data_IF_505869623178
#
_entry.id   IF_505869623178
#
_cell.length_a   1.000
_cell.length_b   1.000
_cell.length_c   1.000
_cell.angle_alpha   90.00
_cell.angle_beta   90.00
_cell.angle_gamma   90.00
#
_symmetry.space_group_name_H-M   'P 1'
#
loop_
_entity.id
_entity.type
_entity.pdbx_description
1 polymer ?
#
# COMPACT_ATOMS: atom_id res chain seq x y z
N UNK A 1 -21.84 12.71 9.35
CA UNK A 1 -21.37 12.65 8.64
C UNK A 1 -21.66 12.33 6.79
N UNK A 2 -21.58 13.48 5.81
CA UNK A 2 -21.96 13.34 4.95
C UNK A 2 -21.06 11.57 3.77
N UNK A 3 -21.89 11.21 3.61
CA UNK A 3 -21.96 10.10 2.73
C UNK A 3 -21.67 10.49 1.32
N UNK A 4 -20.32 10.25 0.77
CA UNK A 4 -20.10 10.76 -0.82
C UNK A 4 -20.46 9.19 -1.52
N UNK A 5 -21.55 9.28 -2.07
CA UNK A 5 -21.76 8.60 -3.26
C UNK A 5 -21.21 8.31 -5.03
N UNK A 6 -20.26 6.92 -4.81
CA UNK A 6 -19.33 7.21 -6.08
C UNK A 6 -19.97 5.74 -6.32
N UNK A 7 -19.81 5.87 -8.19
CA UNK A 7 -20.74 4.81 -8.92
C UNK A 7 -19.39 4.36 -9.59
N UNK A 8 -19.44 2.73 -9.39
CA UNK A 8 -18.14 1.74 -10.31
C UNK A 8 -18.58 0.49 -10.41
N UNK A 9 -18.84 0.57 -11.51
CA UNK A 9 -19.18 -0.60 -12.72
C UNK A 9 -21.07 -1.20 -12.23
N UNK A 10 -21.66 0.01 -11.88
CA UNK A 10 -22.90 -0.05 -11.55
C UNK A 10 -23.56 0.22 -10.28
N UNK A 11 -22.46 -0.58 -9.08
CA UNK A 11 -23.07 -0.13 -7.68
C UNK A 11 -22.51 1.10 -6.97
N UNK A 12 -23.87 1.02 -6.08
CA UNK A 12 -23.50 2.35 -5.17
C UNK A 12 -22.60 2.03 -4.25
N UNK A 13 -21.19 2.64 -4.19
CA UNK A 13 -20.52 2.23 -3.14
C UNK A 13 -20.46 3.73 -2.52
N UNK A 14 -20.79 3.46 -0.50
CA UNK A 14 -20.39 4.43 0.07
C UNK A 14 -19.31 4.56 0.96
N UNK A 15 -18.78 5.59 0.34
CA UNK A 15 -17.17 5.78 1.12
C UNK A 15 -17.54 6.94 2.05
N UNK A 16 -17.06 6.37 3.43
CA UNK A 16 -17.31 7.10 4.96
C UNK A 16 -15.72 8.19 4.78
N UNK A 17 -15.98 9.23 5.59
CA UNK A 17 -14.80 9.55 5.86
C UNK A 17 -14.46 9.74 7.40
N UNK A 18 -13.98 9.66 7.96
CA UNK A 18 -13.21 9.21 9.60
C UNK A 18 -13.16 10.44 10.25
N UNK A 19 -13.53 10.69 11.39
CA UNK A 19 -12.43 11.75 12.05
C UNK A 19 -11.59 12.63 11.63
N UNK A 20 -10.24 11.63 11.52
CA UNK A 20 -9.15 11.99 11.26
C UNK A 20 -9.13 12.15 9.60
N UNK A 21 -10.08 12.46 8.56
CA UNK A 21 -10.17 12.49 7.33
C UNK A 21 -9.73 11.06 6.43
N UNK A 22 -9.71 10.09 6.60
CA UNK A 22 -9.22 9.25 6.20
C UNK A 22 -10.76 8.58 5.08
N UNK A 23 -10.86 8.31 3.86
CA UNK A 23 -11.66 8.21 3.28
C UNK A 23 -11.91 6.73 3.20
N UNK A 24 -12.72 5.58 3.75
CA UNK A 24 -12.60 4.19 3.85
C UNK A 24 -14.18 3.43 3.40
N UNK A 25 -13.92 2.47 3.31
CA UNK A 25 -14.93 1.39 3.00
C UNK A 25 -15.33 0.46 3.81
N UNK A 26 -15.97 -0.29 4.21
CA UNK A 26 -16.13 -1.22 5.26
C UNK A 26 -17.11 -2.39 4.74
N UNK A 27 -16.84 -3.51 4.14
CA UNK A 27 -17.73 -4.44 3.71
C UNK A 27 -17.52 -5.86 3.90
N UNK A 28 -18.36 -6.35 4.39
CA UNK A 28 -18.78 -7.70 5.38
C UNK A 28 -19.01 -7.98 6.41
N UNK A 29 -19.53 -8.99 6.72
CA UNK A 29 -19.97 -9.31 8.17
C UNK A 29 -19.44 -8.73 9.51
N UNK A 30 -20.39 -7.93 10.25
CA UNK A 30 -19.42 -6.76 11.58
C UNK A 30 -18.84 -7.96 12.33
N UNK A 31 -19.56 -9.39 12.46
CA UNK A 31 -18.70 -10.05 13.53
C UNK A 31 -17.36 -11.04 13.14
N UNK A 32 -17.22 -10.64 11.48
CA UNK A 32 -16.14 -11.75 10.90
C UNK A 32 -14.73 -11.03 11.15
N UNK A 33 -13.69 -11.61 11.10
CA UNK A 33 -12.54 -10.87 11.39
C UNK A 33 -11.91 -10.35 10.17
N UNK A 34 -11.60 -8.90 10.66
CA UNK A 34 -10.97 -7.57 9.94
C UNK A 34 -9.69 -7.87 8.98
N UNK A 35 -10.12 -7.67 8.19
CA UNK A 35 -8.74 -7.80 6.83
C UNK A 35 -8.89 -6.16 6.20
N UNK A 36 -7.71 -5.73 6.44
CA UNK A 36 -7.38 -4.04 5.82
C UNK A 36 -6.41 -4.48 4.20
N UNK A 37 -6.84 -3.83 3.80
CA UNK A 37 -6.33 -3.23 2.59
C UNK A 37 -5.76 -1.98 2.38
N UNK A 38 -4.40 -2.30 1.95
CA UNK A 38 -3.34 -0.89 2.01
C UNK A 38 -2.76 -0.79 0.53
N UNK A 39 -2.76 0.52 0.11
CA UNK A 39 -2.55 0.50 -1.75
C UNK A 39 -1.20 0.93 -1.60
N UNK A 40 -0.60 1.10 -2.89
CA UNK A 40 0.90 1.26 -3.22
C UNK A 40 0.80 2.92 -3.72
N UNK A 41 2.05 3.35 -3.69
CA UNK A 41 2.45 4.95 -4.56
C UNK A 41 1.56 5.21 -5.80
N UNK A 42 0.89 5.97 -5.73
CA UNK A 42 0.29 6.68 -6.87
C UNK A 42 -1.08 6.09 -7.19
N UNK A 43 -1.44 5.28 -6.54
CA UNK A 43 -2.78 3.91 -6.49
C UNK A 43 -4.20 4.91 -5.33
N UNK A 44 -4.70 3.98 -5.15
CA UNK A 44 -5.97 4.01 -3.75
C UNK A 44 -6.83 2.81 -3.89
N UNK A 45 -7.59 3.06 -3.10
CA UNK A 45 -8.78 1.91 -2.43
C UNK A 45 -9.25 1.45 -3.80
N UNK A 46 -9.29 1.96 -4.74
CA UNK A 46 -9.75 1.03 -6.36
C UNK A 46 -8.89 -0.01 -7.00
N UNK A 47 -7.64 0.01 -6.46
CA UNK A 47 -6.97 -1.06 -6.33
C UNK A 47 -7.44 -2.77 -6.20
N UNK A 48 -8.37 -2.99 -5.09
CA UNK A 48 -8.55 -3.78 -4.48
C UNK A 48 -10.16 -4.13 -4.91
N UNK A 49 -10.97 -3.33 -5.82
CA UNK A 49 -11.99 -3.39 -5.91
C UNK A 49 -12.51 -5.01 -6.24
N UNK A 50 -11.73 -5.51 -7.13
CA UNK A 50 -12.00 -7.12 -7.57
C UNK A 50 -11.68 -7.89 -6.50
N UNK A 51 -10.70 -7.93 -5.26
CA UNK A 51 -10.84 -8.36 -4.47
C UNK A 51 -11.89 -8.43 -3.19
N UNK A 52 -12.38 -7.28 -3.03
CA UNK A 52 -13.16 -7.37 -1.43
C UNK A 52 -14.41 -7.65 -2.00
N UNK A 53 -15.10 -7.94 -2.90
CA UNK A 53 -16.25 -9.38 -3.37
C UNK A 53 -15.65 -10.55 -2.32
N UNK A 54 -14.98 -11.00 -3.15
CA UNK A 54 -14.01 -12.08 -2.68
C UNK A 54 -14.40 -12.10 -1.14
N UNK A 55 -13.29 -11.63 -0.27
CA UNK A 55 -12.46 -11.44 0.59
C UNK A 55 -13.85 -11.34 2.01
N UNK A 56 -15.10 -10.51 1.37
CA UNK A 56 -15.83 -10.09 2.14
C UNK A 56 -16.62 -10.85 2.86
N UNK A 57 -16.88 -12.67 1.83
CA UNK A 57 -17.24 -13.77 2.02
C UNK A 57 -16.60 -14.06 3.34
N UNK A 58 -15.59 -14.00 3.72
CA UNK A 58 -15.40 -14.32 5.16
C UNK A 58 -14.47 -13.52 5.73
N UNK A 59 -14.46 -12.29 5.52
CA UNK A 59 -13.74 -11.13 6.29
C UNK A 59 -14.94 -10.00 6.36
N UNK A 60 -14.51 -9.07 7.46
CA UNK A 60 -14.76 -7.66 7.27
C UNK A 60 -13.33 -6.83 6.72
N UNK A 61 -14.18 -6.60 5.39
CA UNK A 61 -12.76 -5.82 4.36
C UNK A 61 -12.45 -4.31 4.97
N UNK A 62 -11.83 -3.68 5.55
CA UNK A 62 -11.34 -2.52 5.58
C UNK A 62 -10.34 -2.20 4.65
N UNK A 63 -10.90 -1.05 3.50
CA UNK A 63 -10.04 -0.73 2.21
C UNK A 63 -10.50 1.07 2.33
N UNK A 64 -9.12 1.49 2.30
CA UNK A 64 -8.98 2.87 2.59
C UNK A 64 -7.74 3.55 1.94
N UNK A 65 -8.07 4.36 1.36
CA UNK A 65 -6.84 5.76 0.99
C UNK A 65 -6.06 6.35 1.84
N UNK A 66 -4.48 6.04 1.49
CA UNK A 66 -3.78 6.60 2.33
C UNK A 66 -4.09 7.97 2.01
N UNK A 67 -3.03 9.01 3.35
CA UNK A 67 -3.54 10.08 3.23
C UNK A 67 -2.79 11.28 2.10
N UNK A 68 -3.37 12.00 1.63
CA UNK A 68 -2.85 12.38 0.53
C UNK A 68 -3.65 11.84 -0.64
N UNK A 69 -4.15 10.87 -1.00
CA UNK A 69 -4.22 9.87 -2.00
C UNK A 69 -6.10 9.67 -2.13
N UNK A 70 -6.23 9.60 -3.02
CA UNK A 70 -8.41 8.98 -3.74
C UNK A 70 -9.06 10.33 -2.72
N UNK A 71 -9.45 10.02 -1.52
CA UNK A 71 -10.42 10.65 -1.29
C UNK A 71 -9.97 11.71 0.51
N UNK A 72 -9.00 10.64 0.73
CA UNK A 72 -8.47 11.28 1.88
C UNK A 72 -7.71 12.29 2.17
N UNK A 73 -7.85 13.41 3.20
CA UNK A 73 -7.39 14.58 3.13
C UNK A 73 -6.10 14.63 3.27
N UNK A 74 -5.52 15.51 2.84
CA UNK A 74 -4.19 15.38 2.89
C UNK A 74 -3.18 15.87 4.01
N UNK A 75 -2.35 15.62 4.61
CA UNK A 75 -2.04 15.62 6.09
C UNK A 75 -0.96 16.69 5.81
N UNK A 76 -1.13 17.74 6.90
CA UNK A 76 0.27 19.25 7.23
C UNK A 76 0.90 18.85 7.33
N UNK A 77 1.32 17.67 8.05
CA UNK A 77 3.09 17.08 8.29
C UNK A 77 3.41 16.66 7.17
N UNK A 78 4.94 16.09 6.47
CA UNK A 78 5.25 15.55 5.16
C UNK A 78 5.00 14.20 6.24
N UNK A 79 4.71 13.39 4.71
CA UNK A 79 4.20 11.74 4.97
C UNK A 79 5.21 10.60 5.27
N UNK A 80 5.40 10.11 6.55
CA UNK A 80 6.55 8.77 6.76
C UNK A 80 5.68 8.17 6.89
N UNK A 81 6.51 6.44 7.37
CA UNK A 81 6.30 5.44 7.48
C UNK A 81 5.29 5.38 8.85
N UNK A 82 5.88 6.03 9.60
CA UNK A 82 5.19 6.52 11.01
C UNK A 82 3.51 6.86 11.18
N UNK A 83 3.63 8.03 10.17
CA UNK A 83 2.35 8.91 10.43
C UNK A 83 1.19 7.78 9.64
N UNK A 84 1.55 7.52 8.18
CA UNK A 84 0.59 5.95 7.88
C UNK A 84 0.01 5.03 8.61
N UNK A 85 1.37 4.72 9.06
CA UNK A 85 0.86 3.83 10.43
C UNK A 85 -0.28 4.38 11.54
N UNK A 86 -0.19 5.48 11.81
CA UNK A 86 -0.69 6.08 12.64
C UNK A 86 -2.15 6.21 11.90
N UNK A 87 -1.95 6.74 10.99
CA UNK A 87 -3.49 6.71 10.03
C UNK A 87 -4.70 5.19 9.95
N UNK A 88 -3.81 4.47 9.96
CA UNK A 88 -4.65 3.22 10.20
C UNK A 88 -4.71 2.78 11.69
N UNK A 89 -3.97 3.26 12.83
CA UNK A 89 -4.24 2.64 14.01
C UNK A 89 -5.56 4.03 14.49
N UNK A 90 -5.92 5.07 14.46
CA UNK A 90 -6.41 5.93 14.43
C UNK A 90 -7.70 5.95 14.11
N UNK A 91 -7.87 5.48 12.52
CA UNK A 91 -9.23 4.95 11.91
C UNK A 91 -9.73 3.65 12.67
N UNK A 92 -8.67 2.51 13.36
CA UNK A 92 -9.22 1.07 13.85
C UNK A 92 -9.59 1.69 15.01
N UNK A 93 -9.38 2.36 15.93
CA UNK A 93 -10.02 3.45 16.77
C UNK A 93 -10.99 3.62 16.65
N UNK A 94 -11.75 4.76 15.92
CA UNK A 94 -12.66 5.09 15.64
C UNK A 94 -13.59 4.01 15.44
N UNK A 95 -13.18 2.79 14.49
CA UNK A 95 -14.09 2.17 14.16
C UNK A 95 -14.46 0.91 15.13
N UNK A 96 -13.68 0.74 16.45
CA UNK A 96 -13.63 -0.18 17.55
C UNK A 96 -13.51 -1.69 16.76
N UNK A 97 -11.95 -1.34 16.36
CA UNK A 97 -11.18 -2.88 15.45
C UNK A 97 -9.93 -2.84 16.65
N UNK A 98 -10.17 -3.94 17.18
CA UNK A 98 -9.45 -4.30 18.30
C UNK A 98 -8.11 -4.96 17.62
N UNK A 99 -8.31 -5.56 16.56
CA UNK A 99 -6.73 -6.79 16.04
C UNK A 99 -7.44 -6.58 14.17
N UNK A 100 -6.71 -6.70 13.62
CA UNK A 100 -6.69 -7.03 12.24
C UNK A 100 -5.62 -8.13 11.99
N UNK A 101 -5.90 -8.85 10.53
CA UNK A 101 -5.05 -8.76 9.07
C UNK A 101 -4.68 -7.17 8.63
N UNK A 102 -3.24 -7.83 7.93
CA UNK A 102 -2.80 -6.43 6.79
C UNK A 102 -2.48 -6.88 5.83
N UNK A 103 -3.45 -6.11 4.83
CA UNK A 103 -2.35 -7.09 3.50
C UNK A 103 -2.13 -5.59 2.81
N UNK A 104 -0.36 -5.50 2.63
CA UNK A 104 0.05 -4.14 1.67
C UNK A 104 0.66 -4.35 0.51
N UNK A 105 0.12 -3.53 -0.52
CA UNK A 105 1.08 -4.03 -1.34
C UNK A 105 1.81 -2.76 -2.00
N UNK A 106 3.15 -3.13 -2.14
CA UNK A 106 4.48 -2.21 -2.65
C UNK A 106 4.45 -0.99 -1.29
N UNK A 107 4.27 0.33 -1.57
CA UNK A 107 4.47 1.17 -0.64
C UNK A 107 3.23 1.04 0.80
N UNK A 108 2.21 -0.13 0.71
CA UNK A 108 1.40 -0.34 1.46
C UNK A 108 2.46 -1.64 2.57
N UNK A 109 2.79 -2.17 1.69
CA UNK A 109 3.58 -3.21 2.19
C UNK A 109 5.55 -2.67 3.09
N UNK A 110 5.43 -1.66 3.30
CA UNK A 110 5.96 -0.98 3.83
C UNK A 110 5.67 -0.59 5.51
N UNK A 111 4.47 0.06 4.79
CA UNK A 111 3.50 0.48 5.99
C UNK A 111 2.80 -0.33 6.97
N UNK A 112 2.52 -1.84 6.52
CA UNK A 112 2.38 -2.64 7.28
C UNK A 112 3.04 -3.63 8.31
N UNK A 113 4.82 -3.47 7.58
CA UNK A 113 5.11 -4.00 8.61
C UNK A 113 5.92 -2.63 9.37
N UNK A 114 5.93 -1.56 9.61
CA UNK A 114 5.83 -0.58 10.04
C UNK A 114 4.66 -0.44 11.34
N UNK A 115 3.45 -0.78 10.73
CA UNK A 115 2.33 -0.75 11.69
C UNK A 115 1.97 -1.90 12.72
N UNK A 116 3.00 -3.43 12.31
CA UNK A 116 3.19 -4.37 12.98
C UNK A 116 4.43 -4.18 14.63
N UNK A 117 5.56 -3.37 14.07
CA UNK A 117 6.69 -2.85 14.57
C UNK A 117 5.94 -1.71 15.58
N UNK A 118 5.26 -1.12 15.13
CA UNK A 118 4.63 -0.16 16.25
C UNK A 118 3.52 0.02 16.80
N UNK A 119 2.59 -0.69 16.08
CA UNK A 119 1.07 -1.95 17.46
C UNK A 119 1.22 -3.03 17.02
N UNK A 120 2.37 -3.81 17.78
CA UNK A 120 1.99 -5.30 17.47
C UNK A 120 0.93 -6.29 18.11
N UNK A 121 -0.20 -5.61 19.32
CA UNK A 121 -1.02 -6.13 19.71
C UNK A 121 -2.07 -5.91 18.81
N UNK A 122 -2.05 -5.20 18.05
CA UNK A 122 -3.43 -4.39 16.74
C UNK A 122 -3.08 -5.49 15.23
N UNK A 123 -2.14 -6.11 15.16
CA UNK A 123 -2.20 -6.94 14.09
C UNK A 123 -1.54 -8.62 14.46
N UNK A 124 -2.65 -9.65 14.24
CA UNK A 124 -2.48 -10.63 14.10
C UNK A 124 -2.09 -11.80 12.84
N UNK A 125 -1.65 -11.10 11.39
CA UNK A 125 -0.92 -11.42 10.45
C UNK A 125 -1.14 -10.81 9.27
N UNK A 126 -0.03 -10.13 8.54
CA UNK A 126 0.53 -9.35 7.65
C UNK A 126 0.95 -10.68 5.97
N UNK A 127 -0.10 -9.56 5.03
CA UNK A 127 0.39 -10.03 3.79
C UNK A 127 1.28 -9.05 3.41
N UNK A 128 2.34 -9.43 2.72
CA UNK A 128 3.02 -8.40 2.14
C UNK A 128 3.54 -8.47 1.03
N UNK A 129 2.76 -7.53 -0.39
CA UNK A 129 3.05 -7.69 -1.76
C UNK A 129 3.95 -6.96 -2.73
N UNK A 130 4.48 -7.65 -3.38
CA UNK A 130 5.76 -6.51 -4.07
C UNK A 130 6.33 -5.95 -3.14
N UNK A 131 6.78 -5.94 -2.20
CA UNK A 131 7.09 -4.23 -1.45
C UNK A 131 8.73 -4.67 -0.94
N UNK A 132 9.37 -3.36 -0.93
CA UNK A 132 10.86 -3.54 -1.49
C UNK A 132 11.89 -3.99 -0.19
N UNK A 133 12.86 -4.59 -0.09
CA UNK A 133 13.57 -4.48 0.79
C UNK A 133 15.30 -3.92 0.71
N UNK A 134 15.91 -4.27 0.96
CA UNK A 134 17.80 -3.64 1.21
C UNK A 134 17.89 -3.80 -0.10
N UNK A 135 18.72 -2.52 -0.80
CA UNK A 135 19.19 -2.51 -1.84
C UNK A 135 20.40 -2.46 -2.57
N UNK A 136 21.22 -3.02 -3.32
CA UNK A 136 22.65 -2.66 -4.08
C UNK A 136 22.85 -1.49 -3.76
N UNK A 137 24.16 -0.92 -4.06
CA UNK A 137 24.17 0.68 -4.46
C UNK A 137 23.40 1.24 -5.73
N UNK A 138 23.30 0.10 -6.08
CA UNK A 138 23.34 0.43 -8.28
C UNK A 138 22.05 0.65 -8.29
N UNK A 139 21.31 -0.40 -7.32
CA UNK A 139 19.56 -0.32 -7.30
C UNK A 139 19.32 0.97 -6.60
N UNK A 140 19.85 1.00 -5.64
CA UNK A 140 19.60 3.07 -4.98
C UNK A 140 20.10 3.86 -4.91
N UNK A 141 20.82 3.95 -6.28
CA UNK A 141 20.85 4.83 -6.95
C UNK A 141 19.63 5.01 -8.15
N UNK A 142 19.35 4.26 -9.06
CA UNK A 142 18.61 4.10 -9.69
C UNK A 142 16.91 4.82 -9.12
N UNK A 143 16.90 4.31 -7.86
CA UNK A 143 16.12 4.87 -6.97
C UNK A 143 15.69 6.17 -6.48
N UNK A 144 17.34 6.55 -6.08
CA UNK A 144 17.27 7.67 -5.53
C UNK A 144 16.73 9.07 -6.83
N UNK A 145 17.53 8.55 -8.30
CA UNK A 145 17.12 9.35 -9.74
C UNK A 145 16.28 9.46 -10.12
N UNK A 146 15.09 8.65 -9.48
CA UNK A 146 13.77 8.65 -9.89
C UNK A 146 13.31 9.49 -8.99
N UNK A 147 13.52 9.79 -7.58
CA UNK A 147 13.22 10.47 -6.66
C UNK A 147 13.17 11.72 -7.02
N UNK A 148 14.76 12.17 -7.59
CA UNK A 148 14.86 13.67 -8.28
C UNK A 148 14.05 13.65 -9.24
N UNK A 149 14.06 13.36 -10.46
CA UNK A 149 12.82 13.11 -11.56
C UNK A 149 11.99 13.24 -10.97
N UNK A 150 11.17 13.02 -10.03
CA UNK A 150 10.01 13.20 -9.10
C UNK A 150 9.74 14.48 -8.54
N UNK A 151 11.19 14.99 -7.74
CA UNK A 151 10.84 16.00 -7.40
C UNK A 151 10.72 17.75 -8.59
N UNK A 152 11.74 17.39 -9.61
CA UNK A 152 11.49 18.30 -10.61
C UNK A 152 10.46 17.95 -11.54
N UNK A 153 9.54 17.18 -12.26
CA UNK A 153 8.41 16.77 -12.88
C UNK A 153 7.32 16.30 -12.63
N UNK A 154 7.20 16.30 -11.03
CA UNK A 154 6.45 15.42 -10.75
C UNK A 154 6.31 14.29 -10.76
N UNK A 155 4.51 13.15 -10.94
CA UNK A 155 4.46 11.81 -11.09
C UNK A 155 4.31 11.82 -12.57
N UNK A 156 3.74 13.24 -13.70
CA UNK A 156 4.31 12.78 -15.28
C UNK A 156 5.88 12.41 -15.41
N UNK A 157 7.09 12.94 -15.01
CA UNK A 157 8.19 12.67 -15.13
C UNK A 157 8.62 11.05 -15.16
N UNK A 158 7.60 10.45 -14.53
CA UNK A 158 8.27 9.11 -14.08
C UNK A 158 7.30 8.07 -14.50
N UNK A 159 6.06 8.54 -15.40
CA UNK A 159 4.82 7.62 -15.17
C UNK A 159 5.25 6.51 -16.18
N UNK A 160 5.55 6.99 -17.46
CA UNK A 160 6.06 5.83 -18.18
C UNK A 160 7.01 4.85 -18.10
N UNK A 161 8.22 4.98 -17.56
CA UNK A 161 9.34 4.58 -16.62
C UNK A 161 8.64 3.05 -15.85
N UNK A 162 7.83 3.70 -14.85
CA UNK A 162 6.94 3.42 -13.74
C UNK A 162 6.03 2.30 -14.27
N UNK A 163 4.89 2.36 -15.38
CA UNK A 163 4.32 1.74 -15.94
C UNK A 163 5.00 0.40 -17.00
N UNK A 164 6.25 0.60 -17.66
CA UNK A 164 6.90 -0.55 -17.85
C UNK A 164 7.42 -1.52 -16.68
N UNK A 165 7.58 -0.98 -15.97
CA UNK A 165 8.19 -1.52 -14.33
C UNK A 165 7.29 -2.59 -13.88
N UNK A 166 6.28 -2.09 -13.90
CA UNK A 166 5.00 -2.47 -13.30
C UNK A 166 4.31 -3.78 -13.86
N UNK A 167 4.45 -3.69 -15.19
CA UNK A 167 3.57 -4.22 -16.32
C UNK A 167 4.31 -4.90 -16.90
N UNK A 168 3.97 -6.10 -17.56
CA UNK A 168 4.99 -6.64 -18.85
C UNK A 168 4.49 -6.34 -20.32
N UNK A 169 5.41 -6.35 -21.04
CA UNK A 169 5.08 -5.81 -22.50
C UNK A 169 4.13 -6.48 -23.45
N UNK A 170 3.76 -7.44 -22.86
CA UNK A 170 2.36 -7.89 -23.82
C UNK A 170 1.32 -7.41 -22.65
N UNK A 171 0.67 -7.40 -21.49
CA UNK A 171 0.29 -6.46 -20.49
C UNK A 171 -0.40 -5.37 -20.78
N UNK A 172 1.03 -4.50 -21.43
CA UNK A 172 1.16 -3.03 -22.04
C UNK A 172 0.25 -3.28 -23.36
N UNK A 173 0.38 -3.82 -24.09
CA UNK A 173 -0.01 -3.41 -25.41
C UNK A 173 -1.75 -4.40 -25.43
N UNK A 174 -1.84 -5.03 -24.03
CA UNK A 174 -3.35 -6.04 -24.75
C UNK A 174 -3.89 -5.30 -23.61
N UNK A 175 -3.86 -4.34 -22.10
CA UNK A 175 -4.79 -4.06 -21.43
C UNK A 175 -4.59 -2.66 -20.79
N UNK A 176 -4.75 -1.87 -22.17
CA UNK A 176 -5.19 -0.32 -22.48
C UNK A 176 -6.10 0.41 -21.71
N UNK A 177 -7.09 -0.49 -21.51
CA UNK A 177 -8.24 0.15 -19.86
C UNK A 177 -7.74 0.24 -18.88
N UNK A 178 -6.95 -0.76 -18.12
CA UNK A 178 -6.12 -0.85 -16.93
C UNK A 178 -5.06 0.14 -17.08
N UNK A 179 -4.37 0.29 -17.72
CA UNK A 179 -3.04 0.87 -18.16
C UNK A 179 -3.61 2.65 -18.14
N UNK A 180 -4.55 3.11 -18.50
CA UNK A 180 -5.10 4.12 -18.86
C UNK A 180 -5.58 4.80 -17.13
N UNK A 181 -6.60 3.91 -16.61
CA UNK A 181 -7.03 4.15 -15.31
C UNK A 181 -5.93 3.95 -14.10
N UNK A 182 -4.60 3.41 -14.00
CA UNK A 182 -3.46 3.41 -13.62
C UNK A 182 -2.53 4.91 -13.62
N UNK A 183 -2.49 4.96 -14.91
CA UNK A 183 -2.52 6.50 -15.30
C UNK A 183 -3.01 7.49 -15.00
N UNK A 184 -4.21 7.37 -14.91
CA UNK A 184 -4.88 8.29 -14.34
C UNK A 184 -4.96 8.92 -12.84
N UNK A 185 -5.05 7.38 -11.93
CA UNK A 185 -4.37 7.52 -10.83
C UNK A 185 -3.18 8.32 -10.09
N UNK A 186 -2.67 7.94 -10.95
CA UNK A 186 -0.93 8.60 -10.66
C UNK A 186 -0.84 9.62 -11.06
N UNK A 187 -1.66 9.76 -12.24
CA UNK A 187 -1.47 11.87 -12.27
C UNK A 187 -2.16 12.64 -11.62
N UNK A 188 -3.29 11.93 -10.97
CA UNK A 188 -4.23 12.61 -9.80
C UNK A 188 -3.62 12.88 -8.53
N UNK A 189 -2.79 12.01 -8.48
CA UNK A 189 -1.97 12.44 -7.47
C UNK A 189 -1.33 13.50 -7.05
N UNK A 190 -1.32 14.40 -5.57
CA UNK A 190 -0.73 15.44 -5.64
C UNK A 190 0.73 15.60 -5.70
N UNK A 191 1.59 16.33 -6.19
CA UNK A 191 2.87 16.23 -6.91
C UNK A 191 3.72 16.47 -5.93
N UNK A 192 3.46 17.01 -3.64
CA UNK A 192 3.76 16.88 -2.92
C UNK A 192 3.77 15.98 -2.31
N UNK A 193 2.68 14.98 -2.12
CA UNK A 193 1.74 14.00 -1.64
C UNK A 193 3.12 12.63 -2.35
N UNK A 194 3.44 13.00 -4.35
CA UNK A 194 3.81 12.08 -4.64
C UNK A 194 5.28 11.74 -4.49
N UNK A 195 5.92 13.22 -4.01
CA UNK A 195 7.36 13.43 -4.23
C UNK A 195 7.49 12.60 -2.67
N UNK A 196 7.08 12.85 -1.66
CA UNK A 196 6.86 12.73 0.20
C UNK A 196 7.10 11.24 -0.14
N UNK A 197 5.90 10.17 -1.27
CA UNK A 197 6.29 8.77 -0.86
C UNK A 197 6.64 7.94 -1.65
N UNK A 198 7.73 8.68 -2.55
CA UNK A 198 8.96 8.73 -3.52
C UNK A 198 10.03 8.78 -2.46
N UNK A 199 10.28 9.47 -1.79
CA UNK A 199 11.41 9.62 -0.56
C UNK A 199 11.17 8.65 0.58
N UNK A 200 9.98 8.38 0.89
CA UNK A 200 9.62 7.09 1.97
C UNK A 200 9.70 5.67 1.07
N UNK A 201 9.77 5.32 -0.42
CA UNK A 201 9.99 4.32 -1.11
C UNK A 201 11.86 4.45 -1.45
N UNK A 202 12.32 5.46 -1.28
CA UNK A 202 13.83 5.09 -1.72
C UNK A 202 14.11 5.45 0.02
N UNK A 203 14.31 5.45 1.10
CA UNK A 203 14.96 6.15 2.34
C UNK A 203 14.28 5.27 3.14
N UNK A 204 12.27 4.84 3.44
CA UNK A 204 12.33 4.45 4.76
C UNK A 204 12.50 2.89 4.98
N UNK A 205 12.55 1.96 3.77
CA UNK A 205 13.22 1.13 4.20
C UNK A 205 14.04 0.85 4.99
N UNK A 206 15.34 1.70 5.35
CA UNK A 206 16.17 1.27 6.56
C UNK A 206 15.51 1.47 7.93
N UNK A 207 14.48 2.15 7.50
CA UNK A 207 13.76 1.89 9.33
C UNK A 207 13.12 0.32 9.74
N UNK A 208 12.68 -0.74 8.33
CA UNK A 208 12.26 -1.47 8.36
C UNK A 208 13.03 -2.86 8.28
N UNK A 209 14.14 -2.47 8.31
CA UNK A 209 15.30 -3.20 8.37
C UNK A 209 15.55 -4.38 9.60
N UNK A 210 16.21 -5.68 10.05
CA UNK A 210 16.46 -5.95 11.54
C UNK A 210 15.19 -5.16 12.40
N UNK A 211 14.11 -5.32 12.38
CA UNK A 211 13.42 -4.51 13.78
C UNK A 211 13.72 -5.60 14.82
N UNK A 212 14.04 -4.29 15.84
CA UNK A 212 14.18 -4.99 17.14
C UNK A 212 13.10 -3.96 18.51
N UNK A 213 12.22 -4.77 19.05
CA UNK A 213 12.24 -6.62 18.99
C UNK A 213 11.99 -7.26 17.29
N UNK A 214 12.35 -8.64 17.06
CA UNK A 214 12.13 -9.12 16.24
C UNK A 214 10.53 -9.02 16.15
N UNK A 215 10.05 -9.65 14.72
CA UNK A 215 9.02 -9.56 14.73
C UNK A 215 8.60 -11.09 14.21
N UNK A 216 7.36 -11.02 15.14
CA UNK A 216 6.75 -12.80 15.40
C UNK A 216 5.36 -12.62 15.46
N UNK A 217 4.60 -13.15 13.80
CA UNK A 217 3.76 -13.28 13.57
C UNK A 217 3.21 -13.52 12.22
N UNK A 218 2.13 -14.52 11.92
CA UNK A 218 1.83 -14.96 10.27
C UNK A 218 2.10 -14.03 9.10
N UNK A 219 3.03 -14.24 8.50
CA UNK A 219 3.34 -13.50 7.45
C UNK A 219 3.36 -14.29 6.04
N UNK A 220 2.65 -14.09 5.12
CA UNK A 220 2.97 -13.91 3.80
C UNK A 220 3.46 -12.60 3.20
N UNK A 221 4.98 -13.50 2.47
CA UNK A 221 5.73 -12.43 1.53
C UNK A 221 5.58 -12.67 0.55
N UNK A 222 4.93 -12.26 -1.02
CA UNK A 222 4.91 -12.57 -2.37
C UNK A 222 5.17 -11.12 -3.08
N UNK A 223 5.49 -12.11 -4.09
CA UNK A 223 6.12 -10.86 -5.36
C UNK A 223 6.10 -11.53 -6.42
N UNK A 224 5.75 -11.00 -7.87
CA UNK A 224 5.85 -11.73 -9.33
C UNK A 224 7.56 -11.76 -9.19
N UNK A 225 7.89 -12.97 -10.20
CA UNK A 225 9.02 -13.54 -10.70
C UNK A 225 9.60 -12.64 -11.15
N UNK A 226 8.86 -11.72 -12.08
CA UNK A 226 9.35 -10.66 -13.07
C UNK A 226 9.18 -9.06 -12.33
N UNK A 227 9.36 -9.16 -11.57
CA UNK A 227 9.49 -7.87 -10.69
C UNK A 227 10.99 -7.34 -10.10
N UNK A 228 11.72 -6.40 -10.77
CA UNK A 228 12.12 -5.72 -11.05
C UNK A 228 12.91 -4.33 -9.66
N UNK A 229 11.74 -3.92 -8.96
CA UNK A 229 11.46 -3.48 -7.55
C UNK A 229 11.59 -3.71 -6.75
N UNK A 230 10.67 -4.70 -6.42
CA UNK A 230 10.61 -5.49 -5.30
C UNK A 230 10.68 -7.35 -5.50
N UNK A 231 12.44 -7.13 -6.01
CA UNK A 231 12.60 -8.71 -6.47
C UNK A 231 12.13 -9.93 -5.80
N UNK A 232 12.01 -11.03 -6.11
CA UNK A 232 12.18 -12.58 -5.40
C UNK A 232 13.22 -12.56 -3.93
N UNK A 233 14.13 -11.79 -4.18
CA UNK A 233 15.35 -12.09 -2.91
C UNK A 233 15.38 -10.95 -2.19
N UNK A 234 14.27 -9.82 -2.26
CA UNK A 234 14.09 -8.81 -1.85
C UNK A 234 12.75 -9.60 -0.50
N UNK A 235 11.80 -10.24 -1.28
CA UNK A 235 10.74 -11.26 -0.36
C UNK A 235 11.11 -12.05 0.45
N UNK A 236 12.50 -12.83 -0.16
CA UNK A 236 12.90 -13.46 1.18
C UNK A 236 13.71 -13.40 2.25
N UNK A 237 14.69 -12.06 1.79
CA UNK A 237 15.35 -10.88 2.77
C UNK A 237 13.92 -10.35 3.52
N UNK A 238 13.30 -9.90 3.45
CA UNK A 238 11.52 -9.93 4.29
C UNK A 238 11.11 -11.12 5.27
N UNK A 239 11.48 -11.87 4.41
CA UNK A 239 10.92 -13.07 5.11
C UNK A 239 11.56 -13.69 6.30
N UNK A 240 12.94 -13.70 6.02
CA UNK A 240 13.86 -14.13 7.11
C UNK A 240 13.81 -13.27 8.08
N UNK A 241 13.32 -12.18 7.90
CA UNK A 241 13.64 -11.29 9.51
C UNK A 241 12.05 -11.26 10.03
N UNK A 242 11.37 -11.95 9.66
CA UNK A 242 10.03 -11.96 10.44
C UNK A 242 9.43 -13.84 10.46
N UNK A 243 9.54 -13.87 11.97
CA UNK A 243 9.73 -15.17 12.54
C UNK A 243 7.98 -16.10 12.04
N UNK A 244 7.75 -16.59 11.70
CA UNK A 244 6.42 -18.09 11.02
C UNK A 244 6.41 -17.46 9.56
N UNK A 245 7.56 -16.68 9.06
CA UNK A 245 6.91 -15.88 7.67
C UNK A 245 6.73 -17.46 6.62
N UNK A 246 6.39 -16.70 5.11
CA UNK A 246 6.13 -18.21 4.18
C UNK A 246 6.15 -17.03 3.02
N UNK A 247 7.33 -17.47 2.23
CA UNK A 247 7.26 -16.58 1.02
C UNK A 247 6.64 -17.55 -0.57
N UNK A 248 6.22 -16.65 -1.54
CA UNK A 248 5.61 -17.30 -2.58
C UNK A 248 5.54 -15.99 -3.36
N UNK A 249 6.82 -16.76 -4.75
CA UNK A 249 6.80 -16.46 -5.50
C UNK A 249 5.58 -16.80 -7.41
N UNK A 250 5.06 -15.80 -8.09
CA UNK A 250 3.87 -16.01 -8.39
C UNK A 250 4.50 -15.45 -10.12
#
# INVERSE_FOLDING_TARGET
MAAKVIYWLGEKRFVKISGNGTAYELTGSENAPVVVLIHGIGLNRHLWADYVPALSVAYRVLNYDLFGYGDSRHPEQELSLSLLADQLCELLDELKIESCAIVGFSLGGMINRRFAMDYPARCWALVVLCSPHERSAEAQQLVEDRLRQTQTGGSAATLKASLQRWFTGNFLATEAEIIDRVSGWVLATDPRIFSESRHILARGVRELLRPEPPLVLSTLVMTCELDSGSTPEMSFAIAAEIAGSKTAIV
#
